data_IF_383775994952
#
_entry.id   IF_383775994952
#
_cell.length_a   1.000
_cell.length_b   1.000
_cell.length_c   1.000
_cell.angle_alpha   90.00
_cell.angle_beta   90.00
_cell.angle_gamma   90.00
#
_symmetry.space_group_name_H-M   'P 1'
#
loop_
_entity.id
_entity.type
_entity.pdbx_description
1 polymer ?
#
# COMPACT_ATOMS: atom_id res chain seq x y z
N UNK A 1 -0.11 -30.74 46.89
CA UNK A 1 -0.30 -29.20 47.09
C UNK A 1 0.76 -28.24 46.66
N UNK A 2 1.79 -28.14 47.20
CA UNK A 2 3.13 -27.91 46.74
C UNK A 2 2.93 -27.39 45.15
N UNK A 3 2.54 -28.70 44.64
CA UNK A 3 3.73 -29.10 42.96
C UNK A 3 2.39 -28.20 42.01
N UNK A 4 1.35 -28.07 42.75
CA UNK A 4 0.36 -27.48 41.50
C UNK A 4 0.39 -25.86 41.74
N UNK A 5 0.44 -24.97 43.06
CA UNK A 5 1.15 -23.69 43.34
C UNK A 5 2.25 -23.52 42.27
N UNK A 6 3.10 -24.36 42.13
CA UNK A 6 4.39 -24.22 41.56
C UNK A 6 4.16 -23.73 40.33
N UNK A 7 3.14 -25.22 39.35
CA UNK A 7 2.86 -24.46 37.82
C UNK A 7 2.27 -23.37 37.47
N UNK A 8 1.21 -22.80 38.37
CA UNK A 8 0.61 -21.62 38.12
C UNK A 8 1.36 -20.68 38.47
N UNK A 9 2.59 -20.18 38.61
CA UNK A 9 3.82 -19.43 39.40
C UNK A 9 4.34 -19.39 37.99
N UNK A 10 4.55 -20.66 37.10
CA UNK A 10 5.36 -20.81 36.03
C UNK A 10 4.60 -20.02 35.05
N UNK A 11 3.21 -20.15 35.09
CA UNK A 11 2.05 -20.45 33.65
C UNK A 11 2.11 -18.67 34.26
N UNK A 12 2.04 -18.05 34.92
CA UNK A 12 2.27 -16.29 35.07
C UNK A 12 3.54 -15.70 34.91
N UNK A 13 4.85 -16.21 35.06
CA UNK A 13 5.68 -15.84 34.30
C UNK A 13 5.53 -15.85 32.83
N UNK A 14 4.94 -16.64 31.93
CA UNK A 14 4.80 -16.81 30.55
C UNK A 14 4.11 -15.57 29.79
N UNK A 15 3.49 -15.04 30.72
CA UNK A 15 2.42 -13.92 30.42
C UNK A 15 2.65 -12.46 30.13
N UNK A 16 4.18 -12.25 30.68
CA UNK A 16 5.18 -11.12 30.68
C UNK A 16 6.46 -10.94 29.49
N UNK A 17 6.36 -12.35 28.69
CA UNK A 17 6.92 -11.77 27.88
C UNK A 17 6.00 -11.87 26.23
N UNK A 18 5.08 -11.66 26.23
CA UNK A 18 4.47 -10.75 25.58
C UNK A 18 4.49 -9.55 25.00
N UNK A 19 5.95 -9.24 24.50
CA UNK A 19 6.64 -7.93 24.54
C UNK A 19 5.69 -7.15 23.32
N UNK A 20 5.36 -5.94 24.11
CA UNK A 20 4.89 -5.07 23.21
C UNK A 20 5.44 -4.62 21.75
N UNK A 21 5.61 -5.38 20.65
CA UNK A 21 5.91 -4.44 19.48
C UNK A 21 5.53 -3.47 19.61
N UNK A 22 5.68 -1.95 20.43
CA UNK A 22 5.39 -0.91 19.99
C UNK A 22 5.73 -0.55 18.54
N UNK A 23 4.57 -1.13 17.42
CA UNK A 23 4.45 -0.97 16.23
C UNK A 23 4.73 0.93 15.88
N UNK A 24 6.15 0.64 15.69
CA UNK A 24 6.54 1.98 15.22
C UNK A 24 6.43 1.76 13.75
N UNK A 25 5.33 2.70 13.23
CA UNK A 25 5.04 3.16 12.13
C UNK A 25 6.43 3.00 11.37
N UNK A 26 6.81 2.56 10.65
CA UNK A 26 8.12 1.82 9.85
C UNK A 26 7.92 3.56 9.04
N UNK A 27 8.67 4.40 8.83
CA UNK A 27 8.49 5.63 7.72
C UNK A 27 8.84 4.67 6.71
N UNK A 28 8.36 5.56 5.58
CA UNK A 28 8.37 5.16 3.98
C UNK A 28 9.75 4.99 3.93
N UNK A 29 10.07 4.09 2.97
CA UNK A 29 11.11 4.01 2.13
C UNK A 29 11.05 3.90 0.82
N UNK A 30 11.78 5.02 0.55
CA UNK A 30 11.38 5.11 -1.22
C UNK A 30 12.89 3.88 -2.27
N UNK A 31 13.81 3.26 -1.27
CA UNK A 31 14.43 2.63 -1.84
C UNK A 31 13.83 1.23 -2.19
N UNK A 32 13.16 0.98 -0.95
CA UNK A 32 13.07 -0.30 -1.26
C UNK A 32 11.09 -0.19 -1.71
N UNK A 33 10.72 0.88 -2.13
CA UNK A 33 9.69 1.19 -3.06
C UNK A 33 10.23 0.84 -4.81
N UNK A 34 11.46 1.51 -5.08
CA UNK A 34 11.91 1.36 -6.03
C UNK A 34 12.36 0.15 -6.17
N UNK A 35 12.86 -0.66 -5.61
CA UNK A 35 13.16 -1.82 -6.13
C UNK A 35 12.13 -2.83 -5.50
N UNK A 36 10.97 -2.60 -5.47
CA UNK A 36 9.81 -3.27 -5.24
C UNK A 36 9.43 -3.30 -6.78
N UNK A 37 8.78 -1.99 -7.45
CA UNK A 37 8.52 -1.71 -8.54
C UNK A 37 9.61 -2.44 -9.90
N UNK A 38 10.87 -2.09 -9.80
CA UNK A 38 11.65 -2.95 -10.91
C UNK A 38 11.16 -4.76 -10.69
N UNK A 39 11.56 -4.58 -9.39
CA UNK A 39 10.88 -6.27 -9.45
C UNK A 39 9.68 -6.74 -9.31
N UNK A 40 8.79 -6.33 -9.35
CA UNK A 40 7.18 -6.40 -9.43
C UNK A 40 7.23 -7.61 -7.90
N UNK A 41 7.34 -7.14 -7.11
CA UNK A 41 7.38 -7.44 -5.44
C UNK A 41 6.53 -7.05 -5.32
N UNK A 42 5.07 -7.30 -5.05
CA UNK A 42 3.59 -7.14 -4.85
C UNK A 42 3.74 -6.44 -3.21
N UNK A 43 3.97 -7.85 -2.16
CA UNK A 43 4.04 -7.62 -0.67
C UNK A 43 5.08 -6.05 -0.55
N UNK A 44 6.18 -6.16 -0.76
CA UNK A 44 7.09 -4.80 -0.47
C UNK A 44 6.30 -3.60 -1.02
N UNK A 45 5.64 -3.67 -2.25
CA UNK A 45 4.79 -2.32 -2.96
C UNK A 45 3.69 -2.39 -1.65
N UNK A 46 2.90 -3.10 -1.16
CA UNK A 46 1.71 -2.88 -0.12
C UNK A 46 1.99 -2.21 0.77
N UNK A 47 3.33 -3.17 1.55
CA UNK A 47 4.00 -2.05 2.91
C UNK A 47 4.07 -1.05 2.34
N UNK A 48 4.69 -0.26 1.51
CA UNK A 48 4.92 1.06 0.88
C UNK A 48 3.52 1.96 0.72
N UNK A 49 2.69 1.49 -0.12
CA UNK A 49 1.94 1.99 -0.71
C UNK A 49 0.90 2.25 0.85
N UNK A 50 0.77 0.79 1.74
CA UNK A 50 -0.66 1.36 2.69
C UNK A 50 0.35 2.30 3.60
N UNK A 51 1.19 2.53 3.87
CA UNK A 51 1.80 3.29 4.74
C UNK A 51 1.30 5.00 4.24
N UNK A 52 1.49 5.24 2.67
CA UNK A 52 0.97 6.40 1.75
C UNK A 52 -0.16 6.84 1.77
N UNK A 53 -1.21 5.86 2.60
CA UNK A 53 -2.40 5.91 1.86
C UNK A 53 -3.40 5.97 3.38
N UNK A 54 -2.82 5.57 4.37
CA UNK A 54 -3.26 5.32 6.12
C UNK A 54 -4.61 6.29 6.34
N UNK A 55 -3.93 7.61 5.79
CA UNK A 55 -4.82 8.48 6.18
C UNK A 55 -5.95 9.48 4.85
N UNK A 56 -5.87 8.73 3.95
CA UNK A 56 -6.09 8.62 2.80
C UNK A 56 -7.78 7.76 2.83
N UNK A 57 -9.08 8.76 3.67
CA UNK A 57 -10.22 8.12 4.05
C UNK A 57 -11.20 8.72 2.77
N UNK A 58 -12.78 7.70 2.60
CA UNK A 58 -12.94 8.26 1.73
C UNK A 58 -14.01 10.04 1.69
N UNK A 59 -14.22 10.41 0.46
CA UNK A 59 -15.08 11.90 0.91
C UNK A 59 -15.76 12.14 0.15
N UNK A 60 -17.22 10.98 -0.55
CA UNK A 60 -18.14 10.60 -1.53
C UNK A 60 -18.86 11.85 -1.18
N UNK A 61 -19.27 12.45 -2.39
CA UNK A 61 -19.94 13.81 -3.35
C UNK A 61 -21.06 13.27 -4.27
N UNK A 62 -21.67 14.38 -4.13
CA UNK A 62 -22.60 14.14 -5.83
C UNK A 62 -21.80 13.75 -7.39
N UNK A 63 -20.62 14.41 -6.84
CA UNK A 63 -19.93 13.88 -8.76
C UNK A 63 -18.45 12.46 -8.57
N UNK A 64 -18.40 12.21 -6.81
CA UNK A 64 -17.93 11.20 -6.86
C UNK A 64 -18.53 10.27 -5.77
N UNK A 65 -19.11 8.98 -5.81
CA UNK A 65 -19.71 8.32 -5.12
C UNK A 65 -18.67 7.29 -4.71
N UNK A 66 -17.36 7.13 -4.89
CA UNK A 66 -16.52 6.17 -4.34
C UNK A 66 -15.79 6.92 -3.04
N UNK A 67 -15.67 8.07 -3.37
CA UNK A 67 -14.81 9.67 -2.55
C UNK A 67 -13.36 9.62 -2.60
N UNK A 68 -13.01 9.35 -3.75
CA UNK A 68 -11.51 8.54 -3.55
C UNK A 68 -10.67 9.39 -4.45
N UNK A 69 -11.79 10.34 -5.81
CA UNK A 69 -11.01 10.88 -6.87
C UNK A 69 -9.96 11.74 -6.22
N UNK A 70 -10.17 12.80 -5.65
CA UNK A 70 -9.09 13.43 -4.59
C UNK A 70 -7.74 12.66 -4.05
N UNK A 71 -8.18 11.31 -3.34
CA UNK A 71 -6.99 10.60 -2.40
C UNK A 71 -6.32 10.18 -3.21
N UNK A 72 -6.58 9.78 -4.38
CA UNK A 72 -6.05 9.10 -5.96
C UNK A 72 -4.49 9.89 -5.99
N UNK A 73 -5.11 11.04 -6.53
CA UNK A 73 -4.42 12.33 -6.91
C UNK A 73 -3.28 12.38 -5.62
N UNK A 74 -3.66 12.54 -4.23
CA UNK A 74 -3.03 12.40 -3.35
C UNK A 74 -1.54 11.61 -3.02
N UNK A 75 -1.73 10.54 -3.52
CA UNK A 75 -1.33 9.35 -3.55
C UNK A 75 -0.25 9.32 -4.59
N UNK A 76 -0.77 9.85 -5.62
CA UNK A 76 0.16 9.94 -7.08
C UNK A 76 1.19 11.17 -6.95
N UNK A 77 0.91 12.26 -6.19
CA UNK A 77 1.81 13.42 -5.67
C UNK A 77 2.63 12.94 -4.69
N UNK A 78 2.17 12.51 -3.40
CA UNK A 78 2.96 11.59 -2.81
C UNK A 78 4.04 10.89 -3.41
N UNK A 79 3.64 9.68 -4.12
CA UNK A 79 4.31 8.91 -4.54
C UNK A 79 5.58 9.49 -5.87
N UNK A 80 5.68 10.81 -6.92
CA UNK A 80 6.36 11.91 -6.95
C UNK A 80 7.21 12.11 -6.24
N UNK A 81 6.17 12.35 -4.80
CA UNK A 81 7.63 13.46 -3.87
C UNK A 81 8.58 12.64 -3.63
N UNK A 82 8.76 11.39 -3.64
CA UNK A 82 9.74 10.14 -2.78
C UNK A 82 10.62 10.43 -3.53
N UNK A 83 10.99 10.33 -5.18
CA UNK A 83 12.20 9.87 -5.96
C UNK A 83 11.85 10.46 -7.42
N UNK A 84 13.13 11.08 -7.69
CA UNK A 84 13.19 11.28 -9.12
C UNK A 84 13.41 9.78 -10.49
N UNK A 85 13.67 8.69 -9.63
CA UNK A 85 13.87 7.29 -10.17
C UNK A 85 12.46 7.19 -10.99
N UNK A 86 11.16 7.79 -11.04
CA UNK A 86 9.78 7.25 -11.71
C UNK A 86 9.27 8.14 -10.98
N UNK A 87 8.23 7.99 -11.98
CA UNK A 87 7.12 8.83 -12.36
C UNK A 87 5.77 8.37 -12.20
N UNK A 88 5.03 8.91 -11.48
CA UNK A 88 3.11 8.44 -11.13
C UNK A 88 2.69 9.16 -11.95
N UNK A 89 1.43 8.43 -12.79
CA UNK A 89 0.63 8.97 -13.23
C UNK A 89 -0.96 8.41 -13.03
N UNK A 90 -2.15 9.16 -12.95
CA UNK A 90 -3.34 8.34 -12.90
C UNK A 90 -3.54 7.69 -14.53
N UNK A 91 -4.16 6.17 -14.38
CA UNK A 91 -4.01 5.65 -15.68
C UNK A 91 -5.95 5.39 -15.70
N UNK A 92 -6.07 4.73 -14.82
CA UNK A 92 -7.78 5.07 -14.45
C UNK A 92 -8.29 5.63 -13.32
N UNK A 93 -9.48 6.09 -12.91
CA UNK A 93 -10.32 5.88 -11.70
C UNK A 93 -11.57 4.86 -11.79
N UNK A 94 -11.30 4.14 -10.47
CA UNK A 94 -11.84 2.87 -10.42
C UNK A 94 -12.83 2.07 -11.55
N UNK A 95 -11.87 1.93 -12.67
CA UNK A 95 -12.28 1.58 -14.13
C UNK A 95 -12.13 -0.05 -13.75
N UNK A 96 -11.69 -1.12 -13.04
CA UNK A 96 -11.60 -1.93 -12.74
C UNK A 96 -12.50 -2.58 -12.05
N UNK A 97 -14.04 -3.30 -12.52
CA UNK A 97 -14.99 -3.54 -11.98
C UNK A 97 -15.13 -4.94 -11.27
N UNK A 98 -14.28 -5.11 -10.13
CA UNK A 98 -14.36 -6.01 -8.88
C UNK A 98 -15.39 -5.51 -7.99
N UNK A 99 -15.17 -6.20 -6.68
CA UNK A 99 -16.05 -5.70 -5.71
C UNK A 99 -14.51 -5.95 -4.37
N UNK A 100 -13.97 -4.67 -3.70
CA UNK A 100 -14.62 -3.06 -4.42
C UNK A 100 -14.11 -2.85 -5.92
N UNK A 101 -14.02 -2.00 -5.98
CA UNK A 101 -13.88 -1.93 -7.73
C UNK A 101 -12.34 -1.37 -7.47
N UNK A 102 -11.39 -0.93 -8.16
CA UNK A 102 -10.02 -0.43 -8.54
C UNK A 102 -9.56 0.68 -9.58
N UNK A 103 -9.10 1.31 -9.28
CA UNK A 103 -8.24 2.40 -10.10
C UNK A 103 -6.89 1.59 -10.29
N UNK A 104 -6.48 2.58 -11.67
CA UNK A 104 -4.91 1.95 -11.80
C UNK A 104 -3.95 3.31 -12.04
N UNK A 105 -2.90 3.40 -11.30
CA UNK A 105 -1.96 4.18 -11.53
C UNK A 105 -0.86 3.52 -12.60
N UNK A 106 -0.38 4.49 -13.23
CA UNK A 106 0.68 3.59 -14.31
C UNK A 106 1.74 4.48 -13.88
N UNK A 107 3.03 3.79 -13.69
CA UNK A 107 4.19 4.18 -13.39
C UNK A 107 5.66 4.10 -14.07
N UNK A 108 6.14 5.07 -14.48
CA UNK A 108 7.93 4.73 -15.54
C UNK A 108 8.41 4.80 -14.50
N UNK A 109 9.39 3.89 -14.58
CA UNK A 109 10.65 3.51 -13.84
C UNK A 109 11.43 3.63 -14.28
N UNK A 110 13.09 4.86 -14.04
CA UNK A 110 14.11 4.43 -14.34
C UNK A 110 15.22 3.10 -14.13
N UNK A 111 15.57 2.16 -14.56
CA UNK A 111 16.39 1.34 -13.92
C UNK A 111 17.95 1.10 -14.92
N UNK A 112 18.21 1.79 -14.60
CA UNK A 112 19.80 2.26 -15.05
C UNK A 112 19.87 2.52 -16.35
N UNK A 113 19.25 3.19 -16.95
CA UNK A 113 18.86 4.00 -17.93
C UNK A 113 18.36 3.07 -19.24
N UNK A 114 17.22 2.03 -18.56
CA UNK A 114 16.40 1.94 -19.09
C UNK A 114 14.87 1.56 -18.10
N UNK A 115 13.97 2.11 -19.16
CA UNK A 115 12.98 2.96 -19.15
C UNK A 115 11.53 1.77 -18.85
N UNK A 116 11.00 1.20 -17.66
CA UNK A 116 10.63 0.00 -17.96
C UNK A 116 9.24 0.61 -17.23
N UNK A 117 7.99 0.22 -17.62
CA UNK A 117 6.49 0.85 -17.53
C UNK A 117 5.97 -0.45 -16.48
N UNK A 118 5.27 0.31 -15.04
CA UNK A 118 4.37 -0.33 -14.34
C UNK A 118 3.05 -0.21 -14.62
N UNK A 119 1.64 -0.60 -13.96
CA UNK A 119 0.59 -0.21 -13.28
C UNK A 119 0.02 -0.70 -11.54
N UNK A 120 0.04 -0.30 -11.03
CA UNK A 120 -0.50 -0.61 -9.91
C UNK A 120 -2.27 -0.53 -9.69
N UNK A 121 -2.44 -1.49 -9.17
CA UNK A 121 -3.61 -1.26 -8.80
C UNK A 121 -4.24 -1.11 -7.60
N UNK A 122 -5.21 -0.16 -7.49
CA UNK A 122 -5.42 0.32 -6.30
C UNK A 122 -7.04 -0.19 -6.01
N UNK A 123 -7.24 -0.64 -4.46
CA UNK A 123 -8.56 -0.87 -4.16
C UNK A 123 -9.09 0.37 -3.80
N UNK A 124 -10.30 0.86 -4.32
CA UNK A 124 -11.13 1.76 -4.49
C UNK A 124 -12.58 1.56 -3.75
N UNK A 125 -12.54 1.30 -2.15
CA UNK A 125 -13.87 0.87 -1.52
C UNK A 125 -14.39 2.25 -0.91
N UNK A 126 -15.84 2.10 -1.30
CA UNK A 126 -16.57 3.41 -0.53
C UNK A 126 -16.36 3.80 0.96
N UNK A 127 -15.90 2.83 1.62
CA UNK A 127 -15.97 2.44 3.55
C UNK A 127 -14.64 2.92 3.98
N UNK A 128 -12.96 2.36 2.88
CA UNK A 128 -11.76 1.81 3.18
C UNK A 128 -10.84 2.93 2.63
N UNK A 129 -9.74 3.21 3.35
CA UNK A 129 -8.84 3.81 2.51
C UNK A 129 -8.03 3.19 1.32
N UNK A 130 -7.67 4.09 0.36
CA UNK A 130 -6.76 3.23 -0.76
C UNK A 130 -6.21 2.29 -0.35
N UNK A 131 -5.73 1.00 -0.85
CA UNK A 131 -4.85 0.39 -0.48
C UNK A 131 -4.67 -0.76 -2.06
N UNK A 132 -3.14 -1.05 -1.63
CA UNK A 132 -2.62 -1.41 -2.77
C UNK A 132 -3.21 -3.11 -3.11
N UNK A 133 -3.80 -3.65 -3.76
CA UNK A 133 -4.15 -4.65 -4.75
C UNK A 133 -3.02 -5.88 -5.62
N UNK A 134 -2.51 -5.00 -6.47
CA UNK A 134 -1.48 -6.03 -7.41
C UNK A 134 -0.82 -4.86 -8.13
N UNK A 135 0.53 -5.30 -8.99
CA UNK A 135 0.92 -4.83 -9.82
C UNK A 135 1.59 -5.61 -11.31
N UNK A 136 1.45 -5.06 -12.50
CA UNK A 136 1.76 -5.83 -13.14
C UNK A 136 2.44 -4.50 -14.27
N UNK A 137 2.79 -5.44 -15.49
CA UNK A 137 3.76 -4.82 -17.02
C UNK A 137 2.48 -4.24 -17.46
N UNK A 138 2.85 -2.94 -18.14
CA UNK A 138 1.76 -2.19 -19.06
C UNK A 138 1.71 -3.61 -20.13
N UNK A 139 0.18 -3.29 -20.65
CA UNK A 139 0.46 -4.07 -21.78
C UNK A 139 0.26 -3.30 -22.98
N UNK A 140 1.06 -3.71 -23.85
CA UNK A 140 1.38 -3.00 -25.20
C UNK A 140 0.21 -2.75 -26.18
N UNK A 141 -1.08 -2.96 -25.63
CA UNK A 141 -2.82 -3.25 -26.55
C UNK A 141 -3.24 -2.95 -25.60
N UNK A 142 -3.53 -1.36 -25.82
CA UNK A 142 -5.33 -1.05 -25.72
C UNK A 142 -5.40 -0.09 -27.09
#
# INVERSE_FOLDING_TARGET
>A
MKKIELIFIICSFLILLSCDESDKIESFDHVTLTEALVNLDGEKLQIEIDKLTIDLKPKISLTDNLGHSENLNTLIERLNSQSDNFEASLFCYACIKTNPPQSEIFITVDSLGIEVCRVLDILTAENKTLSFSSIHECNDSL
#
